data_IF_643907340969
#
_entry.id   IF_643907340969
#
_cell.length_a   1.000
_cell.length_b   1.000
_cell.length_c   1.000
_cell.angle_alpha   90.00
_cell.angle_beta   90.00
_cell.angle_gamma   90.00
#
_symmetry.space_group_name_H-M   'P 1'
#
loop_
_entity.id
_entity.type
_entity.pdbx_description
1 polymer ?
#
# COMPACT_ATOMS: atom_id res chain seq x y z
N UNK A 1 22.19 -32.30 34.22
CA UNK A 1 20.89 -32.34 33.63
C UNK A 1 20.09 -31.25 33.94
N UNK A 2 20.35 -30.34 34.05
CA UNK A 2 19.54 -28.94 34.29
C UNK A 2 19.84 -27.74 33.32
N UNK A 3 20.56 -27.93 32.38
CA UNK A 3 21.02 -26.91 31.26
C UNK A 3 20.02 -26.69 29.96
N UNK A 4 19.64 -28.04 30.02
CA UNK A 4 19.07 -27.89 28.17
C UNK A 4 17.86 -28.22 28.24
N UNK A 5 16.64 -28.43 29.15
CA UNK A 5 15.13 -28.01 29.39
C UNK A 5 14.99 -26.57 29.54
N UNK A 6 16.02 -25.36 28.97
CA UNK A 6 15.23 -24.13 29.03
C UNK A 6 15.77 -23.61 27.75
N UNK A 7 16.55 -24.01 27.13
CA UNK A 7 16.92 -23.48 25.58
C UNK A 7 15.80 -24.02 24.69
N UNK A 8 15.20 -25.83 24.99
CA UNK A 8 13.81 -26.35 24.31
C UNK A 8 12.64 -25.65 24.26
N UNK A 9 12.47 -25.04 25.71
CA UNK A 9 11.14 -24.48 25.92
C UNK A 9 11.20 -23.10 25.48
N UNK A 10 12.51 -22.37 24.98
CA UNK A 10 13.01 -20.85 24.52
C UNK A 10 12.17 -20.91 23.48
N UNK A 11 12.75 -22.26 22.75
CA UNK A 11 12.63 -22.08 20.98
C UNK A 11 11.43 -22.37 21.10
N UNK A 12 10.56 -23.40 21.62
CA UNK A 12 9.71 -24.12 21.45
C UNK A 12 8.44 -23.04 21.50
N UNK A 13 8.69 -21.70 22.16
CA UNK A 13 8.27 -20.46 22.67
C UNK A 13 7.91 -19.59 21.27
N UNK A 14 9.13 -19.24 21.14
CA UNK A 14 9.67 -18.59 19.24
C UNK A 14 9.13 -19.26 18.56
N UNK A 15 8.85 -20.84 18.11
CA UNK A 15 8.53 -21.54 17.27
C UNK A 15 7.17 -21.52 17.01
N UNK A 16 6.31 -21.45 18.16
CA UNK A 16 4.74 -21.02 18.76
C UNK A 16 4.10 -20.00 18.18
N UNK A 17 5.22 -18.83 18.37
CA UNK A 17 4.65 -17.51 18.52
C UNK A 17 4.61 -17.26 16.23
N UNK A 18 5.31 -18.00 15.83
CA UNK A 18 5.66 -18.41 14.26
C UNK A 18 4.10 -18.89 13.51
N UNK A 19 4.01 -19.68 14.18
CA UNK A 19 2.62 -20.74 14.37
C UNK A 19 1.25 -19.59 14.77
N UNK A 20 1.45 -19.00 15.14
CA UNK A 20 -0.26 -18.60 15.90
C UNK A 20 -0.84 -18.29 13.90
N UNK A 21 -1.97 -18.33 13.74
CA UNK A 21 -2.68 -18.30 12.69
C UNK A 21 -2.72 -17.04 12.51
N UNK A 22 -2.51 -16.63 11.71
CA UNK A 22 -3.19 -15.12 10.67
C UNK A 22 -3.72 -14.33 11.87
N UNK A 23 -3.19 -13.29 12.38
CA UNK A 23 -4.14 -12.57 13.58
C UNK A 23 -5.30 -11.74 12.05
N UNK A 24 -6.15 -12.14 12.08
CA UNK A 24 -7.48 -11.62 11.66
C UNK A 24 -7.41 -10.42 11.90
N UNK A 25 -7.16 -9.40 10.77
CA UNK A 25 -7.25 -7.79 10.70
C UNK A 25 -8.21 -7.85 9.82
N UNK A 26 -9.53 -7.45 10.13
CA UNK A 26 -10.53 -7.24 8.84
C UNK A 26 -10.46 -5.39 9.68
N UNK A 27 -10.26 -4.28 8.54
CA UNK A 27 -10.21 -2.95 8.69
C UNK A 27 -11.79 -2.28 7.92
N UNK A 28 -12.44 -1.70 8.62
CA UNK A 28 -13.91 -1.48 8.41
C UNK A 28 -14.37 -3.27 8.23
N UNK A 29 -15.45 -3.55 7.98
CA UNK A 29 -16.24 -4.37 7.21
C UNK A 29 -16.14 -3.98 5.36
N UNK A 30 -16.63 -4.96 5.03
CA UNK A 30 -16.87 -5.09 3.30
C UNK A 30 -18.00 -3.71 3.01
N UNK A 31 -19.11 -3.70 4.14
CA UNK A 31 -20.10 -2.82 3.81
C UNK A 31 -19.40 -1.75 4.08
N UNK A 32 -18.88 -1.08 5.20
CA UNK A 32 -18.13 0.24 5.19
C UNK A 32 -17.25 0.37 3.98
N UNK A 33 -16.19 -0.15 3.59
CA UNK A 33 -15.83 0.22 2.38
C UNK A 33 -16.30 0.50 1.34
N UNK A 34 -17.01 -0.26 0.86
CA UNK A 34 -18.79 0.11 -0.18
C UNK A 34 -18.98 1.02 0.11
N UNK A 35 -19.94 1.55 0.94
CA UNK A 35 -20.85 2.81 1.32
C UNK A 35 -19.74 3.85 1.25
N UNK A 36 -18.38 4.15 1.86
CA UNK A 36 -17.65 5.22 1.50
C UNK A 36 -17.29 5.10 0.21
N UNK A 37 -16.99 4.00 -0.88
CA UNK A 37 -16.39 4.14 -1.98
C UNK A 37 -17.87 4.94 -2.85
N UNK A 38 -18.94 4.53 -2.55
CA UNK A 38 -20.02 4.33 -3.43
C UNK A 38 -20.88 6.11 -2.64
N UNK A 39 -20.34 6.74 -1.83
CA UNK A 39 -20.64 8.07 -1.32
C UNK A 39 -19.43 9.07 -1.75
N UNK A 40 -18.29 8.20 -2.58
CA UNK A 40 -17.45 9.07 -2.76
C UNK A 40 -17.87 9.45 -4.89
N UNK A 41 -18.19 8.23 -5.08
CA UNK A 41 -19.08 8.65 -6.64
C UNK A 41 -20.30 9.53 -6.10
N UNK A 42 -21.47 9.55 -5.52
CA UNK A 42 -22.11 10.45 -5.22
C UNK A 42 -21.76 11.53 -5.24
N UNK A 43 -20.89 11.81 -4.21
CA UNK A 43 -20.22 13.20 -4.11
C UNK A 43 -19.49 14.09 -5.26
N UNK A 44 -19.22 13.20 -6.15
CA UNK A 44 -18.33 13.92 -7.54
C UNK A 44 -19.67 14.47 -8.33
N UNK A 45 -20.82 13.71 -8.46
CA UNK A 45 -21.97 14.05 -8.92
C UNK A 45 -22.38 15.12 -8.40
N UNK A 46 -22.91 15.84 -6.99
CA UNK A 46 -23.71 16.62 -6.44
C UNK A 46 -22.60 17.26 -6.34
N UNK A 47 -21.43 17.35 -6.42
CA UNK A 47 -20.27 18.49 -6.32
C UNK A 47 -19.94 19.12 -8.02
N UNK A 48 -21.00 18.60 -9.11
CA UNK A 48 -20.78 18.98 -10.26
C UNK A 48 -19.83 18.49 -11.13
N UNK A 49 -18.88 17.48 -10.50
CA UNK A 49 -18.16 17.42 -11.30
C UNK A 49 -17.81 16.32 -12.51
N UNK A 50 -18.91 16.63 -13.44
CA UNK A 50 -18.85 15.98 -14.49
C UNK A 50 -18.92 14.99 -15.28
N UNK A 51 -17.16 15.45 -15.45
CA UNK A 51 -16.26 14.76 -16.28
C UNK A 51 -15.55 13.69 -15.33
N UNK A 52 -15.21 13.71 -14.48
CA UNK A 52 -14.59 12.76 -13.28
C UNK A 52 -15.50 11.44 -13.36
N UNK A 53 -16.71 12.23 -13.02
CA UNK A 53 -17.64 11.21 -12.70
C UNK A 53 -18.22 10.12 -13.65
N UNK A 54 -17.97 10.94 -14.94
CA UNK A 54 -18.22 10.06 -16.04
C UNK A 54 -16.96 8.89 -16.40
N UNK A 55 -15.58 9.12 -15.69
CA UNK A 55 -14.75 8.79 -16.21
C UNK A 55 -14.80 7.71 -15.42
N UNK A 56 -15.42 7.32 -14.44
CA UNK A 56 -15.65 6.38 -13.10
C UNK A 56 -16.91 5.40 -13.32
N UNK A 57 -18.03 6.17 -14.12
CA UNK A 57 -19.35 5.76 -14.20
C UNK A 57 -19.40 4.00 -14.74
N UNK A 58 -18.62 3.65 -15.77
CA UNK A 58 -18.66 2.46 -16.23
C UNK A 58 -18.32 1.37 -15.38
N UNK A 59 -17.34 1.46 -13.93
CA UNK A 59 -16.06 0.71 -13.44
C UNK A 59 -16.07 1.22 -11.65
N UNK A 60 -17.49 1.53 -11.72
CA UNK A 60 -17.74 1.20 -10.25
C UNK A 60 -18.06 -0.19 -9.80
N UNK A 61 -18.57 -1.17 -9.97
CA UNK A 61 -18.31 -2.40 -9.84
C UNK A 61 -16.77 -2.94 -9.68
N UNK A 62 -15.63 -2.69 -10.66
CA UNK A 62 -14.15 -2.91 -10.20
C UNK A 62 -13.95 -2.58 -8.69
N UNK A 63 -13.82 -1.00 -9.04
CA UNK A 63 -13.58 0.00 -7.91
C UNK A 63 -14.61 -0.63 -6.25
N UNK A 64 -15.26 -1.11 -6.40
CA UNK A 64 -16.22 -1.89 -4.98
C UNK A 64 -15.19 -2.98 -5.00
N UNK A 65 -15.39 -3.71 -6.23
CA UNK A 65 -14.17 -5.36 -5.81
C UNK A 65 -13.17 -4.72 -5.06
N UNK A 66 -12.34 -3.63 -5.46
CA UNK A 66 -10.91 -3.58 -5.28
C UNK A 66 -11.21 -2.58 -3.45
N UNK A 67 -11.86 -2.59 -3.08
CA UNK A 67 -11.63 -1.55 -2.15
C UNK A 67 -12.36 -2.57 -0.90
N UNK A 68 -12.89 -3.61 -1.23
CA UNK A 68 -13.46 -4.71 -0.30
C UNK A 68 -12.21 -5.99 -0.64
N UNK A 69 -10.76 -6.26 -1.16
CA UNK A 69 -10.26 -7.22 -1.30
C UNK A 69 -9.04 -7.56 -0.71
N UNK A 70 -8.48 -6.36 -0.03
CA UNK A 70 -7.93 -6.65 1.05
C UNK A 70 -7.68 -7.58 2.15
N UNK A 71 -9.29 -7.35 2.33
CA UNK A 71 -9.76 -8.16 3.79
C UNK A 71 -9.92 -9.27 3.62
N UNK A 72 -10.16 -9.75 2.36
CA UNK A 72 -10.32 -11.37 1.85
C UNK A 72 -9.10 -12.30 1.97
N UNK A 73 -9.64 -13.31 2.52
CA UNK A 73 -9.06 -14.24 2.71
C UNK A 73 -7.98 -14.60 1.90
N UNK A 74 -6.53 -14.71 1.81
CA UNK A 74 -5.46 -15.31 0.57
C UNK A 74 -4.96 -13.87 -0.67
N UNK A 75 -5.59 -12.87 0.11
CA UNK A 75 -5.10 -11.38 -0.67
C UNK A 75 -3.51 -11.29 -0.05
N UNK A 76 -2.35 -10.85 -1.16
CA UNK A 76 -1.80 -10.12 -0.63
C UNK A 76 -1.21 -9.39 0.01
N UNK A 77 -2.52 -8.44 -0.01
CA UNK A 77 -2.21 -7.58 0.78
C UNK A 77 -3.32 -7.54 2.21
N UNK A 78 -3.72 -8.77 2.77
CA UNK A 78 -4.25 -8.54 4.13
C UNK A 78 -2.98 -9.10 4.71
N UNK A 79 -2.99 -8.59 6.03
CA UNK A 79 -2.45 -8.96 7.51
C UNK A 79 -2.47 -8.24 8.74
N UNK A 80 -1.91 -8.50 9.78
CA UNK A 80 -2.29 -7.35 11.05
C UNK A 80 -1.45 -6.42 10.69
N UNK A 81 0.11 -6.02 10.10
CA UNK A 81 0.77 -5.03 9.53
C UNK A 81 -0.39 -3.91 8.58
N UNK A 82 -0.66 -4.54 7.59
CA UNK A 82 -0.82 -4.11 6.35
C UNK A 82 -2.16 -3.02 6.09
N UNK A 83 -3.35 -3.02 7.05
CA UNK A 83 -4.21 -2.36 7.65
C UNK A 83 -3.98 -1.47 8.65
N UNK A 84 -2.79 -1.00 8.84
CA UNK A 84 -2.48 0.13 10.60
C UNK A 84 -1.60 1.06 9.22
N UNK A 85 -1.95 2.18 9.98
CA UNK A 85 -1.26 3.27 10.30
C UNK A 85 -1.62 4.24 11.39
N UNK A 86 -0.41 4.21 12.46
CA UNK A 86 -0.72 4.62 13.89
C UNK A 86 0.22 5.42 14.45
N UNK A 87 -0.36 6.65 14.24
CA UNK A 87 -0.02 7.71 15.10
C UNK A 87 0.04 7.65 16.77
N UNK A 88 -0.60 7.10 16.90
CA UNK A 88 -0.71 6.64 18.05
C UNK A 88 -0.43 5.21 18.88
N UNK A 89 -0.78 4.59 20.04
CA UNK A 89 -0.94 3.39 20.57
C UNK A 89 -2.39 3.46 21.44
N UNK A 90 -2.68 2.33 21.63
CA UNK A 90 -4.45 2.60 21.94
C UNK A 90 -4.47 3.02 23.58
N UNK A 91 -3.36 3.60 24.18
CA UNK A 91 -3.35 4.12 25.15
C UNK A 91 -3.21 5.92 25.06
N UNK A 92 -3.40 5.94 23.82
CA UNK A 92 -2.80 7.25 23.23
C UNK A 92 -2.04 8.42 23.17
N UNK A 93 -0.50 7.55 23.53
CA UNK A 93 0.31 7.83 23.44
C UNK A 93 0.92 7.74 22.00
N UNK A 94 1.47 8.81 21.32
CA UNK A 94 2.23 9.49 20.08
C UNK A 94 3.20 8.28 20.26
N UNK A 95 3.40 7.80 18.88
CA UNK A 95 3.97 6.72 18.14
C UNK A 95 5.23 7.48 17.26
N UNK A 96 6.69 7.59 17.25
CA UNK A 96 7.51 7.87 16.34
C UNK A 96 7.36 7.86 14.94
N UNK A 97 7.57 8.84 14.63
CA UNK A 97 7.54 9.04 13.12
C UNK A 97 9.04 8.85 12.63
N UNK A 98 9.30 8.49 11.32
CA UNK A 98 10.87 8.06 10.09
C UNK A 98 10.52 8.65 8.94
N UNK A 99 11.05 9.81 8.41
CA UNK A 99 10.98 10.41 7.32
C UNK A 99 9.43 10.72 6.82
N UNK A 100 8.28 11.18 7.91
CA UNK A 100 7.21 11.06 7.34
C UNK A 100 5.99 9.62 7.63
N UNK A 101 6.84 8.46 7.95
CA UNK A 101 6.03 7.38 7.83
C UNK A 101 5.88 7.13 9.38
N UNK A 102 4.98 6.67 10.16
CA UNK A 102 4.70 5.99 11.21
C UNK A 102 4.52 4.20 10.86
N UNK A 103 4.74 3.84 12.26
CA UNK A 103 4.91 2.19 12.16
C UNK A 103 3.57 1.86 11.96
N UNK A 104 3.31 0.17 11.56
CA UNK A 104 2.17 -0.31 11.50
C UNK A 104 2.36 -1.44 12.66
N UNK A 105 1.47 -1.81 12.54
CA UNK A 105 0.69 -2.44 14.30
C UNK A 105 2.56 -3.15 14.87
N UNK A 106 3.10 -3.93 14.12
CA UNK A 106 3.83 -4.80 14.42
C UNK A 106 5.22 -3.99 14.52
N UNK A 107 5.10 -2.50 14.71
CA UNK A 107 6.54 -1.56 15.35
C UNK A 107 7.11 -2.04 13.83
N UNK A 108 7.00 -2.25 12.70
CA UNK A 108 7.43 -2.05 11.22
C UNK A 108 7.35 -0.49 10.34
N UNK A 109 8.11 -0.49 10.02
CA UNK A 109 7.63 0.22 8.72
C UNK A 109 7.16 0.09 7.17
N UNK A 110 7.29 -1.38 7.18
CA UNK A 110 6.85 -2.40 5.96
C UNK A 110 5.15 -2.02 5.94
N UNK A 111 4.71 -3.27 5.41
CA UNK A 111 3.29 -3.16 5.25
C UNK A 111 2.45 -2.47 6.18
N UNK A 112 2.02 -1.41 6.06
CA UNK A 112 1.12 -0.48 6.72
C UNK A 112 0.35 0.10 5.53
N UNK A 113 -0.93 0.51 5.95
CA UNK A 113 -1.88 1.00 4.88
C UNK A 113 -1.66 2.34 4.63
N UNK A 114 -0.56 3.11 5.02
CA UNK A 114 0.58 3.93 4.07
C UNK A 114 0.97 3.47 2.75
N UNK A 115 1.91 2.27 2.79
CA UNK A 115 2.70 1.85 1.79
C UNK A 115 1.72 1.07 0.87
N UNK A 116 1.04 0.64 1.37
CA UNK A 116 -0.24 -0.18 0.32
C UNK A 116 -1.45 0.59 -0.31
N UNK A 117 -1.24 1.67 0.24
CA UNK A 117 -2.07 3.25 -0.60
C UNK A 117 -1.16 3.24 -1.96
N UNK A 118 0.42 3.71 -1.56
CA UNK A 118 1.05 4.07 -2.42
C UNK A 118 1.59 2.87 -3.43
N UNK A 119 1.83 1.53 -2.79
CA UNK A 119 2.02 0.69 -4.16
C UNK A 119 0.82 0.61 -4.36
N UNK A 120 -0.53 0.13 -4.34
CA UNK A 120 -1.83 -0.09 -5.35
C UNK A 120 -1.94 1.51 -6.04
N UNK A 121 -1.82 2.50 -5.49
CA UNK A 121 -1.71 4.04 -6.22
C UNK A 121 -1.19 3.70 -7.58
N UNK A 122 0.07 3.35 -7.48
CA UNK A 122 1.05 3.31 -8.22
C UNK A 122 0.70 2.40 -9.17
N UNK A 123 0.59 0.75 -8.99
CA UNK A 123 -0.40 -0.27 -9.66
C UNK A 123 -0.85 0.65 -10.43
N UNK A 124 -2.51 1.26 -10.08
CA UNK A 124 -3.45 1.30 -10.62
C UNK A 124 -2.99 2.23 -12.16
N UNK A 125 -1.95 3.47 -11.61
CA UNK A 125 -1.78 4.18 -12.77
C UNK A 125 -1.06 3.37 -13.93
N UNK A 126 -0.05 2.69 -13.78
CA UNK A 126 0.87 1.61 -14.34
C UNK A 126 -0.55 0.91 -15.47
N UNK A 127 -1.27 0.49 -14.37
CA UNK A 127 -2.47 -0.32 -15.40
C UNK A 127 -3.20 0.75 -16.31
N UNK A 128 -3.44 1.65 -16.22
CA UNK A 128 -4.24 2.60 -16.77
C UNK A 128 -3.40 3.04 -18.19
N UNK A 129 -1.86 3.29 -17.73
CA UNK A 129 -1.26 4.15 -18.94
C UNK A 129 -0.91 2.99 -19.46
N UNK A 130 -0.74 1.45 -19.32
CA UNK A 130 -0.84 0.53 -20.17
C UNK A 130 -2.00 0.09 -21.16
N UNK A 131 -3.09 0.75 -20.67
CA UNK A 131 -4.63 0.34 -22.00
C UNK A 131 -5.46 -0.56 -20.55
N UNK A 132 -5.00 -1.14 -19.45
CA UNK A 132 -5.39 -2.40 -18.82
C UNK A 132 -6.75 -1.41 -18.29
N UNK A 133 -7.28 -0.69 -18.27
CA UNK A 133 -8.54 0.63 -17.23
C UNK A 133 -9.48 -0.41 -16.16
N UNK A 134 -9.57 -1.64 -17.05
CA UNK A 134 -10.98 -2.62 -15.65
C UNK A 134 -9.80 -3.01 -14.78
N UNK A 135 -8.98 -3.14 -14.90
CA UNK A 135 -7.56 -3.58 -13.68
C UNK A 135 -7.17 -2.39 -12.92
N UNK A 136 -6.84 -1.06 -13.36
CA UNK A 136 -6.80 -0.16 -13.03
C UNK A 136 -7.50 0.31 -11.95
N UNK A 137 -8.89 0.63 -12.31
CA UNK A 137 -9.85 0.57 -11.38
C UNK A 137 -10.15 -0.21 -10.25
N UNK A 138 -9.45 -1.93 -10.27
CA UNK A 138 -9.81 -2.50 -8.96
C UNK A 138 -8.35 -2.19 -8.93
N UNK A 139 -7.12 -1.35 -8.87
CA UNK A 139 -6.29 -0.97 -7.97
C UNK A 139 -6.40 0.01 -7.52
N UNK A 140 -7.60 0.96 -7.80
CA UNK A 140 -7.37 1.92 -7.32
C UNK A 140 -8.55 2.00 -6.62
N UNK A 141 -9.32 1.06 -6.42
CA UNK A 141 -10.52 0.59 -5.67
C UNK A 141 -9.50 0.09 -3.96
N UNK A 142 -8.36 -0.56 -4.36
CA UNK A 142 -7.48 -1.59 -3.60
C UNK A 142 -6.88 -0.34 -2.38
N UNK A 143 -6.42 1.19 -3.60
CA UNK A 143 -6.02 1.95 -2.95
C UNK A 143 -6.92 2.83 -1.93
N UNK A 144 -8.62 3.05 -1.86
CA UNK A 144 -9.05 3.23 -1.48
C UNK A 144 -9.63 2.74 -0.17
N UNK A 145 -9.12 1.45 -0.17
CA UNK A 145 -9.18 0.34 0.87
C UNK A 145 -8.40 1.42 1.69
N UNK A 146 -7.14 1.76 1.80
CA UNK A 146 -6.57 1.85 2.61
C UNK A 146 -6.58 3.62 3.04
N UNK A 147 -6.91 4.13 2.87
CA UNK A 147 -7.28 5.62 2.67
C UNK A 147 -9.02 5.52 3.56
N UNK A 148 -9.76 4.32 3.48
CA UNK A 148 -10.64 4.10 4.29
C UNK A 148 -10.26 3.26 5.38
N UNK A 149 -9.33 3.03 5.68
CA UNK A 149 -8.17 2.24 6.86
C UNK A 149 -7.58 3.54 7.83
N UNK A 150 -7.11 4.14 7.28
CA UNK A 150 -6.96 5.30 7.75
C UNK A 150 -7.17 6.00 8.06
N UNK A 151 -8.52 6.05 8.13
CA UNK A 151 -9.82 6.78 8.20
C UNK A 151 -10.86 6.27 9.47
N UNK A 152 -10.12 4.90 10.21
CA UNK A 152 -10.68 4.08 11.06
C UNK A 152 -10.20 4.35 12.05
N UNK A 153 -10.57 5.00 13.75
CA UNK A 153 -9.49 5.12 14.68
C UNK A 153 -8.82 3.80 15.11
N UNK A 154 -9.39 3.14 15.25
CA UNK A 154 -8.75 1.73 15.64
C UNK A 154 -7.94 1.34 14.70
N UNK A 155 -6.83 1.70 14.11
CA UNK A 155 -6.22 1.34 12.64
C UNK A 155 -5.07 2.46 13.13
N UNK A 156 -5.82 3.53 13.33
CA UNK A 156 -4.94 4.68 13.96
C UNK A 156 -4.14 5.32 14.94
N UNK A 157 -4.71 4.24 16.23
CA UNK A 157 -4.14 3.76 17.31
C UNK A 157 -4.15 2.78 17.86
N UNK A 158 -3.49 1.72 16.48
CA UNK A 158 -2.50 0.65 17.14
C UNK A 158 -3.58 -0.28 17.74
N UNK A 159 -5.27 -0.27 17.80
CA UNK A 159 -6.20 -1.38 18.28
C UNK A 159 -6.19 -2.96 17.77
N UNK A 160 -5.60 -3.89 18.47
CA UNK A 160 -5.95 -5.16 18.21
C UNK A 160 -7.62 -5.86 17.92
N UNK A 161 -7.67 -6.14 16.98
CA UNK A 161 -8.42 -7.11 16.21
C UNK A 161 -8.57 -8.24 17.50
N UNK A 162 -9.37 -9.00 17.77
CA UNK A 162 -10.00 -9.93 18.41
C UNK A 162 -11.77 -10.47 18.15
N UNK A 163 -11.53 -11.58 17.35
CA UNK A 163 -12.96 -11.61 16.98
C UNK A 163 -14.00 -12.50 18.30
N UNK A 164 -13.98 -11.20 19.54
CA UNK A 164 -14.64 -11.72 20.41
C UNK A 164 -15.60 -10.54 20.82
N UNK A 165 -16.82 -10.96 22.19
CA UNK A 165 -17.13 -9.82 22.15
C UNK A 165 -16.56 -9.02 23.11
N UNK A 166 -16.81 -7.66 23.18
CA UNK A 166 -15.99 -6.90 24.18
C UNK A 166 -14.27 -6.10 23.48
N UNK A 167 -14.18 -6.93 23.11
CA UNK A 167 -12.99 -5.97 21.25
C UNK A 167 -13.46 -4.97 21.22
N UNK A 168 -12.65 -3.40 21.08
CA UNK A 168 -13.46 -2.41 20.90
C UNK A 168 -12.94 -2.55 19.80
N UNK A 169 -11.81 -2.74 18.80
CA UNK A 169 -11.83 -2.97 17.38
C UNK A 169 -13.18 -3.47 16.67
N UNK A 170 -13.23 -5.10 17.22
CA UNK A 170 -14.21 -5.81 15.91
C UNK A 170 -15.75 -5.01 16.76
N UNK A 171 -16.06 -4.32 17.66
CA UNK A 171 -16.98 -4.31 18.63
C UNK A 171 -17.47 -2.48 17.79
N UNK A 172 -16.57 -1.85 17.45
CA UNK A 172 -16.16 -0.54 16.74
C UNK A 172 -16.70 -0.66 14.86
N UNK A 173 -16.20 -1.22 14.71
CA UNK A 173 -16.28 -1.64 13.02
C UNK A 173 -17.56 -2.29 12.92
N UNK A 174 -17.95 -3.24 13.56
CA UNK A 174 -19.32 -4.09 13.67
C UNK A 174 -20.69 -2.89 14.37
N UNK A 175 -20.16 -1.66 14.66
CA UNK A 175 -21.28 -0.69 14.70
C UNK A 175 -21.36 0.10 13.60
N UNK A 176 -20.24 0.40 13.14
CA UNK A 176 -19.57 1.22 12.20
C UNK A 176 -20.81 0.49 10.50
N UNK A 177 -20.18 -0.74 11.05
CA UNK A 177 -21.44 -1.63 9.39
C UNK A 177 -22.81 -1.34 9.48
N UNK A 178 -23.29 -1.08 10.81
CA UNK A 178 -24.46 -1.20 10.28
C UNK A 178 -25.14 0.18 10.47
N UNK A 179 -24.33 1.69 10.63
CA UNK A 179 -25.10 2.78 10.68
C UNK A 179 -24.31 3.62 9.38
N UNK A 180 -22.80 2.95 8.66
CA UNK A 180 -22.23 3.98 8.16
C UNK A 180 -22.73 4.64 6.87
N UNK A 181 -23.84 3.87 6.37
CA UNK A 181 -24.78 4.53 4.78
C UNK A 181 -25.93 5.69 5.76
N UNK A 182 -26.07 5.77 7.17
CA UNK A 182 -26.64 6.68 7.33
C UNK A 182 -26.08 7.95 6.99
N UNK A 183 -24.59 8.39 6.99
CA UNK A 183 -23.78 9.46 7.46
C UNK A 183 -23.13 9.73 6.17
N UNK A 184 -23.86 10.35 4.79
CA UNK A 184 -23.29 10.73 3.60
C UNK A 184 -21.98 12.22 3.84
N UNK A 185 -21.07 11.94 3.42
CA UNK A 185 -20.90 13.40 2.95
C UNK A 185 -21.99 14.42 2.23
N UNK A 186 -21.83 15.29 3.17
CA UNK A 186 -22.69 16.52 2.67
C UNK A 186 -22.24 17.56 1.23
N UNK A 187 -20.97 17.61 1.38
CA UNK A 187 -20.26 18.48 0.50
C UNK A 187 -18.30 18.35 0.46
N UNK A 188 -17.71 18.69 -0.54
CA UNK A 188 -16.44 18.25 -0.51
C UNK A 188 -15.71 19.21 0.22
N UNK A 189 -14.60 19.07 1.29
CA UNK A 189 -13.62 19.88 1.60
C UNK A 189 -12.45 19.98 0.37
N UNK A 190 -12.56 21.04 -0.12
CA UNK A 190 -11.85 21.68 -1.42
C UNK A 190 -10.34 21.72 -0.71
N UNK A 191 -10.19 21.98 0.23
CA UNK A 191 -8.94 21.88 1.03
C UNK A 191 -7.78 20.59 0.99
N UNK A 192 -8.56 19.69 0.58
CA UNK A 192 -8.07 18.23 0.38
C UNK A 192 -7.27 18.22 -1.07
N UNK A 193 -7.82 18.95 -2.15
CA UNK A 193 -7.01 19.08 -3.54
C UNK A 193 -5.91 19.20 -2.95
N UNK A 194 -5.20 20.58 -2.47
CA UNK A 194 -3.99 20.73 -2.13
C UNK A 194 -3.28 19.20 -1.10
N UNK A 195 -3.94 19.16 -0.50
CA UNK A 195 -3.71 18.17 0.44
C UNK A 195 -3.00 16.38 -0.31
N UNK A 196 -3.45 16.08 -1.42
CA UNK A 196 -3.35 15.47 -2.35
C UNK A 196 -2.27 15.96 -3.80
N UNK A 197 -2.16 17.03 -3.64
CA UNK A 197 -1.62 17.77 -4.29
C UNK A 197 0.30 17.33 -4.15
N UNK A 198 1.09 16.47 -5.49
CA UNK A 198 2.30 16.21 -5.87
C UNK A 198 2.26 15.14 -6.01
N UNK A 199 3.36 14.17 -5.84
CA UNK A 199 4.10 13.03 -5.89
C UNK A 199 3.75 12.34 -4.31
N UNK A 200 3.48 12.64 -3.40
CA UNK A 200 3.48 11.75 -2.02
C UNK A 200 2.03 12.21 -1.32
N UNK A 201 1.85 10.70 -0.95
CA UNK A 201 0.41 10.66 -0.01
C UNK A 201 0.65 11.01 1.52
N UNK A 202 1.71 11.66 1.47
CA UNK A 202 2.23 11.80 3.49
C UNK A 202 1.41 12.95 4.13
N UNK A 203 0.87 13.76 3.47
CA UNK A 203 0.02 14.76 3.77
C UNK A 203 -1.06 14.73 4.08
N UNK A 204 -1.76 13.90 3.03
CA UNK A 204 -3.15 13.12 3.27
C UNK A 204 -2.83 11.81 4.23
N UNK A 205 -2.40 11.42 4.21
CA UNK A 205 -2.38 9.78 5.10
C UNK A 205 -2.17 10.38 7.22
N UNK A 206 -0.74 11.22 6.74
CA UNK A 206 -0.50 11.97 8.08
C UNK A 206 -1.75 12.60 8.60
N UNK A 207 -2.15 13.57 8.07
CA UNK A 207 -3.48 14.51 8.46
C UNK A 207 -5.17 13.51 8.92
N UNK A 208 -5.17 12.31 7.86
CA UNK A 208 -5.85 11.40 8.09
C UNK A 208 -5.95 10.88 9.19
N UNK A 209 -4.77 10.27 9.50
CA UNK A 209 -4.18 9.36 10.64
C UNK A 209 -4.73 9.80 11.84
N UNK A 210 -4.18 11.69 11.40
CA UNK A 210 -4.06 12.23 12.98
C UNK A 210 -5.58 12.89 13.18
N UNK A 211 -6.36 12.99 12.59
CA UNK A 211 -8.09 13.10 12.96
C UNK A 211 -8.67 11.98 13.13
N UNK A 212 -8.54 10.76 12.71
CA UNK A 212 -9.07 9.94 13.08
C UNK A 212 -8.79 8.82 14.59
N UNK A 213 -7.61 9.45 14.85
CA UNK A 213 -6.94 9.06 16.29
C UNK A 213 -7.91 9.89 17.20
N UNK A 214 -8.45 10.99 17.11
CA UNK A 214 -9.24 11.62 18.16
C UNK A 214 -10.16 10.88 18.79
N UNK A 215 -10.84 10.01 17.82
CA UNK A 215 -11.52 9.27 18.03
C UNK A 215 -11.38 7.76 19.38
N UNK A 216 -9.88 7.60 19.12
CA UNK A 216 -9.46 6.61 19.14
C UNK A 216 -9.88 6.30 20.80
N UNK A 217 -9.58 7.20 22.05
CA UNK A 217 -9.59 7.14 23.20
C UNK A 217 -10.85 6.69 23.91
N UNK A 218 -11.93 7.73 23.70
CA UNK A 218 -13.38 7.44 23.60
C UNK A 218 -13.66 5.90 23.18
N UNK A 219 -13.29 5.20 22.08
CA UNK A 219 -14.07 3.95 21.67
C UNK A 219 -13.35 2.95 22.29
N UNK A 220 -11.92 2.97 22.84
CA UNK A 220 -11.60 1.73 23.88
C UNK A 220 -11.83 1.39 24.90
N UNK A 221 -12.91 2.19 25.43
CA UNK A 221 -13.54 2.48 26.53
C UNK A 221 -14.96 1.91 26.23
N UNK A 222 -15.05 1.44 24.78
CA UNK A 222 -16.50 0.58 24.23
C UNK A 222 -17.90 1.41 24.44
N UNK A 223 -17.99 3.15 24.47
CA UNK A 223 -19.12 3.74 24.68
C UNK A 223 -19.53 3.80 23.46
N UNK A 224 -20.46 3.34 23.35
CA UNK A 224 -21.63 3.39 22.40
C UNK A 224 -22.50 4.42 21.79
N UNK A 225 -21.97 5.77 22.53
CA UNK A 225 -22.38 7.42 22.04
C UNK A 225 -20.78 7.66 21.39
N UNK A 226 -19.84 7.71 22.01
CA UNK A 226 -18.79 7.47 21.62
C UNK A 226 -18.37 6.88 19.81
N UNK A 227 -19.09 5.65 19.79
CA UNK A 227 -19.05 4.99 18.52
C UNK A 227 -20.06 5.82 17.22
N UNK A 228 -21.00 6.35 17.75
CA UNK A 228 -21.59 7.05 17.07
C UNK A 228 -21.53 8.33 16.42
N UNK A 229 -20.79 9.04 17.22
CA UNK A 229 -20.19 10.45 17.37
C UNK A 229 -18.67 9.66 16.25
N UNK A 230 -18.17 8.78 16.48
CA UNK A 230 -16.65 8.91 15.35
C UNK A 230 -17.30 8.49 14.09
N UNK A 231 -18.01 7.41 13.75
CA UNK A 231 -18.83 6.80 12.63
C UNK A 231 -19.49 8.02 11.89
N UNK A 232 -20.48 9.04 12.37
CA UNK A 232 -20.92 10.61 12.15
C UNK A 232 -19.74 11.49 11.35
N UNK A 233 -18.67 11.16 12.36
CA UNK A 233 -17.39 12.53 12.19
C UNK A 233 -16.70 11.36 10.55
N UNK A 234 -16.14 10.53 10.76
CA UNK A 234 -15.18 9.70 10.11
C UNK A 234 -15.90 9.75 9.26
N UNK A 235 -17.01 8.85 8.13
CA UNK A 235 -17.19 8.30 7.76
C UNK A 235 -17.32 9.26 6.34
N UNK A 236 -18.49 10.58 6.45
CA UNK A 236 -18.14 11.77 5.67
C UNK A 236 -16.70 12.37 5.16
N UNK A 237 -15.89 12.31 6.36
CA UNK A 237 -14.20 12.66 6.10
C UNK A 237 -13.17 11.54 5.33
N UNK A 238 -13.98 9.96 5.55
CA UNK A 238 -13.27 9.22 4.62
C UNK A 238 -13.84 9.08 3.19
N UNK A 239 -15.03 9.36 3.13
CA UNK A 239 -15.91 9.47 1.27
C UNK A 239 -15.34 10.75 1.02
N UNK A 240 -14.45 12.49 1.79
CA UNK A 240 -14.14 13.32 0.72
C UNK A 240 -12.42 12.53 0.64
N UNK A 241 -12.25 11.90 1.38
CA UNK A 241 -10.53 11.20 1.31
C UNK A 241 -10.69 10.47 0.14
N UNK A 242 -11.55 9.88 0.01
CA UNK A 242 -11.34 9.15 -0.93
C UNK A 242 -11.87 9.60 -2.38
N UNK A 243 -13.33 10.62 -2.16
CA UNK A 243 -12.96 11.49 -3.94
C UNK A 243 -11.90 12.04 -4.20
N UNK A 244 -11.09 13.13 -3.10
CA UNK A 244 -10.00 13.24 -3.95
C UNK A 244 -8.91 12.46 -4.07
N UNK A 245 -8.82 11.68 -3.66
CA UNK A 245 -7.93 10.25 -4.17
C UNK A 245 -8.36 9.88 -6.02
N UNK A 246 -9.55 9.92 -6.03
CA UNK A 246 -10.47 9.67 -7.06
C UNK A 246 -10.26 10.98 -8.16
N UNK A 247 -9.97 12.24 -7.26
CA UNK A 247 -9.68 13.10 -8.65
C UNK A 247 -7.88 13.43 -8.65
N UNK A 248 -7.66 13.16 -7.86
CA UNK A 248 -5.92 13.29 -8.33
C UNK A 248 -5.85 11.85 -8.85
N UNK A 249 -6.18 10.56 -9.23
CA UNK A 249 -5.69 9.68 -9.99
C UNK A 249 -5.89 9.96 -11.71
N UNK A 250 -8.09 10.77 -11.78
CA UNK A 250 -8.21 11.32 -13.04
C UNK A 250 -7.44 12.33 -13.58
N UNK A 251 -6.63 13.38 -12.82
CA UNK A 251 -5.87 14.06 -13.21
C UNK A 251 -3.82 13.44 -13.49
N UNK A 252 -3.96 12.73 -12.82
CA UNK A 252 -2.37 11.85 -13.11
C UNK A 252 -2.56 10.92 -13.97
N UNK A 253 -3.68 10.08 -14.98
CA UNK A 253 -4.32 9.71 -15.56
C UNK A 253 -4.03 10.52 -17.10
N UNK A 254 -3.84 11.76 -16.49
CA UNK A 254 -3.78 12.75 -18.38
C UNK A 254 -2.40 13.33 -18.22
N UNK A 255 -1.32 13.30 -17.31
CA UNK A 255 -0.44 13.63 -16.83
C UNK A 255 0.52 12.61 -17.63
N UNK A 256 1.45 13.54 -18.78
CA UNK A 256 2.56 12.92 -19.95
C UNK A 256 4.16 12.67 -19.00
N UNK A 257 4.13 13.55 -17.60
CA UNK A 257 5.44 13.54 -16.78
C UNK A 257 5.15 12.31 -15.85
N UNK A 258 5.66 11.03 -16.25
CA UNK A 258 4.81 9.91 -15.32
C UNK A 258 5.61 9.63 -14.15
N UNK A 259 5.37 9.61 -13.01
CA UNK A 259 5.29 8.36 -12.03
C UNK A 259 4.62 7.52 -12.20
N UNK A 260 5.14 6.87 -13.25
CA UNK A 260 4.54 5.32 -13.69
C UNK A 260 5.32 4.39 -14.62
N UNK A 261 5.15 3.43 -14.91
CA UNK A 261 6.00 2.19 -15.35
C UNK A 261 5.09 1.61 -16.40
N UNK A 262 6.07 1.21 -17.91
CA UNK A 262 5.11 0.69 -19.09
C UNK A 262 5.78 -0.32 -19.09
N UNK A 263 4.69 -1.48 -19.66
CA UNK A 263 4.89 -2.89 -20.20
C UNK A 263 5.82 -2.56 -21.63
N UNK A 264 6.10 -3.77 -21.51
CA UNK A 264 7.17 -4.10 -22.58
C UNK A 264 8.59 -2.76 -23.00
N UNK A 265 8.92 -2.57 -22.04
CA UNK A 265 9.76 -0.66 -22.06
C UNK A 265 11.04 -1.41 -21.40
N UNK A 266 12.21 -0.54 -22.01
CA UNK A 266 13.27 -1.07 -21.16
C UNK A 266 13.65 0.30 -20.14
N UNK A 267 14.44 0.33 -18.77
CA UNK A 267 14.39 0.85 -17.85
C UNK A 267 15.92 0.81 -17.72
N UNK A 268 16.86 1.05 -17.29
CA UNK A 268 17.64 1.77 -16.49
C UNK A 268 17.52 1.71 -15.16
N UNK A 269 17.97 0.92 -13.89
CA UNK A 269 17.70 1.10 -12.39
C UNK A 269 18.59 1.23 -11.78
N UNK A 270 18.63 3.24 -11.43
CA UNK A 270 19.76 3.77 -10.72
C UNK A 270 19.58 3.85 -9.11
N UNK A 271 19.97 3.49 -8.57
CA UNK A 271 20.69 3.14 -7.23
C UNK A 271 20.47 4.88 -6.30
N UNK A 272 19.54 5.63 -5.93
CA UNK A 272 19.94 6.74 -5.27
C UNK A 272 21.41 7.23 -4.90
N UNK A 273 21.48 6.33 -3.96
CA UNK A 273 22.59 6.33 -2.89
C UNK A 273 23.22 6.29 -3.13
N UNK A 274 23.77 4.97 -3.59
CA UNK A 274 25.32 4.70 -4.36
C UNK A 274 25.24 5.43 -6.16
N UNK A 275 24.48 5.56 -6.78
CA UNK A 275 24.21 6.06 -8.18
C UNK A 275 24.96 5.36 -9.24
N UNK A 276 25.21 3.55 -8.77
CA UNK A 276 24.97 2.78 -9.55
C UNK A 276 23.79 1.76 -10.36
N UNK A 277 23.81 0.55 -11.07
CA UNK A 277 22.94 0.43 -12.07
C UNK A 277 23.07 -0.84 -11.97
N UNK A 278 21.52 -1.46 -11.70
CA UNK A 278 21.22 -2.74 -12.33
C UNK A 278 21.86 -3.41 -13.56
N UNK A 279 22.74 -3.94 -13.62
CA UNK A 279 23.73 -4.74 -14.71
C UNK A 279 23.84 -6.00 -14.30
N UNK A 280 23.58 -6.67 -16.32
CA UNK A 280 23.22 -7.97 -16.49
C UNK A 280 24.84 -8.33 -16.20
N UNK A 281 24.87 -9.57 -15.50
CA UNK A 281 26.22 -10.23 -15.80
C UNK A 281 26.27 -11.65 -15.92
N UNK A 282 27.57 -12.61 -16.27
CA UNK A 282 27.19 -13.91 -16.38
C UNK A 282 26.93 -15.15 -15.00
N UNK A 283 26.50 -13.70 -14.01
CA UNK A 283 26.42 -14.63 -12.74
C UNK A 283 25.17 -14.00 -12.15
N UNK A 284 24.42 -13.24 -13.01
CA UNK A 284 23.21 -12.43 -12.69
C UNK A 284 23.06 -11.45 -12.69
N UNK A 285 22.57 -10.54 -11.46
CA UNK A 285 22.21 -9.09 -11.85
C UNK A 285 23.54 -8.54 -10.70
N UNK A 286 24.35 -7.52 -10.96
CA UNK A 286 25.11 -6.98 -10.04
C UNK A 286 24.73 -5.65 -10.16
N UNK A 287 25.18 -4.44 -9.05
CA UNK A 287 25.55 -3.04 -9.29
C UNK A 287 26.44 -2.67 -9.48
N UNK A 288 26.55 -1.69 -10.04
CA UNK A 288 28.04 -1.42 -11.06
C UNK A 288 27.88 -0.06 -12.06
N UNK A 289 28.56 0.77 -11.87
CA UNK A 289 29.04 2.10 -12.74
C UNK A 289 27.87 2.22 -14.11
N UNK A 290 27.82 3.10 -14.55
CA UNK A 290 27.66 3.20 -16.11
C UNK A 290 28.51 2.95 -16.59
N UNK A 291 27.95 2.28 -17.79
CA UNK A 291 28.79 1.48 -18.70
C UNK A 291 27.85 1.03 -20.28
N UNK A 292 28.50 1.81 -21.10
CA UNK A 292 28.06 1.65 -22.26
C UNK A 292 27.79 0.53 -23.23
N UNK A 293 29.10 -0.63 -22.65
CA UNK A 293 29.63 -2.06 -23.10
C UNK A 293 28.75 -3.03 -22.15
N UNK A 294 27.99 -2.32 -21.46
CA UNK A 294 27.59 -3.36 -20.58
C UNK A 294 25.80 -3.32 -20.39
N UNK A 295 25.17 -4.29 -20.22
CA UNK A 295 23.59 -4.54 -20.64
C UNK A 295 23.02 -4.06 -18.95
N UNK A 296 22.90 -2.76 -19.18
CA UNK A 296 21.97 -1.97 -17.79
C UNK A 296 21.08 -1.70 -18.12
N UNK A 297 19.95 -1.93 -19.46
CA UNK A 297 19.07 -1.97 -19.20
C UNK A 297 17.92 -3.09 -18.80
N UNK A 298 16.69 -3.32 -18.66
CA UNK A 298 15.85 -4.37 -18.02
C UNK A 298 14.86 -4.48 -18.95
N UNK A 299 14.00 -5.16 -19.67
CA UNK A 299 12.50 -4.64 -20.08
C UNK A 299 11.79 -5.48 -18.83
N UNK A 300 10.73 -4.11 -18.41
CA UNK A 300 9.70 -4.56 -17.54
C UNK A 300 8.65 -5.29 -18.05
N UNK A 301 8.19 -6.34 -17.75
CA UNK A 301 6.85 -6.76 -18.21
C UNK A 301 5.94 -7.04 -17.41
N UNK A 302 4.72 -6.09 -17.69
CA UNK A 302 3.74 -6.06 -16.47
C UNK A 302 2.30 -6.84 -16.66
N UNK A 303 2.38 -7.42 -15.26
CA UNK A 303 0.84 -8.26 -15.04
C UNK A 303 -0.31 -7.47 -15.11
N UNK A 304 -1.06 -8.70 -15.15
CA UNK A 304 -2.64 -7.86 -14.82
C UNK A 304 -3.02 -7.30 -13.46
N UNK A 305 -2.23 -8.23 -12.73
CA UNK A 305 -2.64 -7.95 -11.28
C UNK A 305 -1.44 -6.17 -10.86
N UNK A 306 -0.93 -5.95 -11.80
CA UNK A 306 0.00 -4.72 -11.76
C UNK A 306 1.51 -4.93 -11.03
N UNK A 307 1.64 -6.22 -10.76
CA UNK A 307 3.24 -6.37 -10.34
C UNK A 307 4.14 -6.70 -11.72
N UNK A 308 5.31 -6.62 -11.71
CA UNK A 308 6.09 -6.39 -12.99
C UNK A 308 7.25 -7.63 -12.58
N UNK A 309 7.32 -7.98 -14.00
CA UNK A 309 8.65 -8.80 -13.60
C UNK A 309 9.82 -8.21 -14.54
N UNK A 310 11.25 -8.05 -14.01
CA UNK A 310 12.20 -7.83 -15.10
C UNK A 310 12.91 -8.76 -16.26
N UNK A 311 13.63 -8.34 -17.01
CA UNK A 311 13.73 -9.32 -18.38
C UNK A 311 15.35 -8.89 -19.20
N UNK A 312 16.04 -9.77 -19.11
CA UNK A 312 16.89 -9.43 -19.94
C UNK A 312 16.76 -9.68 -21.24
N UNK A 313 17.77 -9.27 -22.16
CA UNK A 313 17.95 -9.18 -23.49
C UNK A 313 18.04 -10.70 -24.04
N UNK A 314 18.77 -11.29 -23.49
CA UNK A 314 18.71 -12.77 -23.73
C UNK A 314 17.57 -13.64 -23.34
N UNK A 315 16.54 -12.71 -22.95
CA UNK A 315 15.22 -13.50 -22.55
C UNK A 315 15.43 -13.74 -20.67
N UNK A 316 15.97 -13.89 -19.83
CA UNK A 316 16.08 -14.30 -18.67
C UNK A 316 15.37 -13.06 -17.86
N UNK A 317 14.56 -13.93 -17.07
CA UNK A 317 13.95 -13.09 -16.06
C UNK A 317 14.36 -13.14 -14.66
N UNK A 318 14.54 -11.94 -14.11
CA UNK A 318 15.33 -11.65 -12.72
C UNK A 318 14.26 -12.64 -11.72
N UNK A 319 15.75 -13.69 -11.33
CA UNK A 319 14.82 -14.50 -10.07
C UNK A 319 14.75 -13.55 -8.49
N UNK A 320 13.75 -14.17 -8.05
CA UNK A 320 13.20 -13.79 -6.58
C UNK A 320 14.09 -13.42 -5.73
N UNK A 321 15.13 -14.39 -5.80
CA UNK A 321 16.70 -14.15 -5.12
C UNK A 321 17.67 -13.10 -5.20
N UNK A 322 17.29 -12.48 -6.85
CA UNK A 322 18.31 -11.20 -7.27
C UNK A 322 19.13 -12.32 -7.52
N UNK A 323 19.84 -13.57 -8.01
CA UNK A 323 20.93 -13.79 -7.86
C UNK A 323 20.67 -15.09 -9.01
N UNK A 324 20.87 -14.60 -10.27
CA UNK A 324 21.21 -15.39 -11.39
C UNK A 324 19.47 -14.80 -12.30
N UNK A 325 18.99 -15.37 -12.79
CA UNK A 325 17.94 -15.06 -14.25
C UNK A 325 17.20 -16.98 -14.15
N UNK A 326 15.98 -16.78 -14.24
CA UNK A 326 14.77 -17.71 -14.20
C UNK A 326 14.23 -17.45 -16.40
N UNK A 327 14.46 -18.95 -16.77
CA UNK A 327 13.71 -18.96 -17.90
C UNK A 327 12.74 -19.88 -18.14
N UNK A 328 11.81 -19.65 -17.15
CA UNK A 328 10.30 -20.17 -17.56
C UNK A 328 9.68 -20.37 -19.08
N UNK A 329 8.84 -21.47 -18.81
CA UNK A 329 8.39 -21.90 -20.07
C UNK A 329 6.83 -21.61 -20.16
N UNK A 330 6.34 -20.95 -21.23
CA UNK A 330 4.82 -20.39 -21.44
C UNK A 330 5.26 -19.18 -20.83
N UNK A 331 3.56 -18.70 -20.56
CA UNK A 331 3.32 -17.26 -19.86
C UNK A 331 3.97 -16.67 -18.76
N UNK A 332 4.60 -17.97 -17.70
CA UNK A 332 4.62 -17.27 -16.29
C UNK A 332 5.78 -16.66 -16.09
N UNK A 333 5.85 -15.48 -16.19
CA UNK A 333 6.38 -13.77 -15.84
C UNK A 333 7.27 -14.57 -14.81
N UNK A 334 8.11 -14.10 -14.84
CA UNK A 334 9.60 -14.38 -13.58
C UNK A 334 8.92 -13.95 -12.51
N UNK A 335 10.73 -13.26 -11.40
CA UNK A 335 9.65 -12.79 -10.14
C UNK A 335 9.09 -11.85 -10.23
N UNK A 336 8.04 -11.41 -9.45
CA UNK A 336 7.04 -10.13 -9.09
C UNK A 336 7.93 -8.84 -8.10
N UNK A 337 7.61 -8.43 -8.90
CA UNK A 337 7.92 -6.75 -8.34
C UNK A 337 6.63 -5.92 -7.94
N UNK A 338 6.42 -5.21 -7.16
CA UNK A 338 5.70 -3.74 -7.10
C UNK A 338 6.51 -2.44 -6.97
N UNK A 339 5.62 -1.36 -7.51
CA UNK A 339 6.15 -0.36 -7.15
C UNK A 339 5.73 0.67 -6.51
N UNK A 340 5.99 1.26 -5.85
CA UNK A 340 5.46 2.45 -5.09
C UNK A 340 6.61 4.08 -5.39
N UNK A 341 5.49 4.73 -5.97
CA UNK A 341 6.10 6.20 -6.67
C UNK A 341 6.29 6.87 -5.64
N UNK A 342 7.72 8.01 -5.74
CA UNK A 342 8.02 8.90 -4.90
C UNK A 342 8.21 9.79 -5.56
N UNK A 343 7.78 9.96 -7.20
CA UNK A 343 8.23 11.57 -7.30
C UNK A 343 9.16 11.69 -8.37
N UNK A 344 9.17 12.18 -9.39
CA UNK A 344 9.77 12.36 -10.30
C UNK A 344 11.17 10.88 -10.82
N UNK A 345 10.44 10.18 -11.38
CA UNK A 345 11.07 8.76 -11.47
C UNK A 345 11.57 8.16 -10.62
N UNK A 346 11.42 8.48 -9.45
CA UNK A 346 11.85 8.00 -7.95
C UNK A 346 11.03 6.55 -7.70
N UNK A 347 11.35 5.28 -7.38
CA UNK A 347 10.43 4.28 -7.13
C UNK A 347 11.51 3.37 -5.48
N UNK A 348 10.09 2.92 -5.08
CA UNK A 348 10.52 1.82 -4.18
C UNK A 348 10.18 0.97 -4.26
N UNK A 349 11.19 -0.39 -4.57
CA UNK A 349 10.30 -1.68 -4.94
C UNK A 349 9.96 -3.08 -4.09
N UNK A 350 9.22 -3.05 -4.04
CA UNK A 350 9.11 -4.39 -2.79
C UNK A 350 9.33 -5.89 -4.01
N UNK A 351 9.29 -6.79 -3.19
CA UNK A 351 9.65 -8.31 -4.01
C UNK A 351 8.35 -9.26 -3.39
N UNK A 352 8.35 -9.96 -4.58
CA UNK A 352 7.06 -11.23 -3.68
C UNK A 352 8.05 -12.18 -3.43
N UNK A 353 9.43 -12.54 -3.15
CA UNK A 353 10.00 -13.51 -2.57
C UNK A 353 9.54 -12.69 -1.10
N UNK A 354 9.45 -11.96 -0.49
CA UNK A 354 9.01 -11.40 0.54
C UNK A 354 7.85 -11.50 0.61
N UNK A 355 7.18 -12.07 0.07
CA UNK A 355 5.09 -11.88 -0.24
C UNK A 355 5.08 -10.35 -0.12
N UNK A 356 5.81 -9.20 -0.78
CA UNK A 356 6.17 -7.33 -0.53
C UNK A 356 6.51 -6.90 0.29
N UNK A 357 7.00 -7.64 1.65
CA UNK A 357 7.04 -7.37 2.55
C UNK A 357 8.65 -6.45 2.92
N UNK A 358 9.47 -6.94 1.78
CA UNK A 358 10.67 -6.37 1.59
C UNK A 358 10.84 -5.36 0.37
N UNK A 359 12.11 -4.90 0.53
CA UNK A 359 12.64 -3.30 -0.30
C UNK A 359 13.52 -3.78 -1.43
N UNK A 360 14.40 -3.70 -2.48
CA UNK A 360 15.23 -3.68 -3.19
C UNK A 360 15.84 -2.25 -2.90
N UNK A 361 17.43 -3.27 -2.22
CA UNK A 361 18.25 -2.03 -1.77
C UNK A 361 20.18 -2.33 -2.13
N UNK A 362 20.52 -0.97 -2.20
CA UNK A 362 22.16 -1.27 -2.25
C UNK A 362 22.57 -1.76 -0.74
N UNK A 363 22.91 -2.45 -0.56
CA UNK A 363 23.77 -3.01 0.72
C UNK A 363 25.11 -1.77 1.55
N UNK A 364 25.02 -2.31 2.47
CA UNK A 364 25.89 -1.21 2.93
C UNK A 364 27.43 -1.57 2.46
N UNK A 365 27.16 -2.54 2.23
CA UNK A 365 29.23 -2.50 1.98
C UNK A 365 29.41 -2.89 0.18
N UNK A 366 28.05 -2.59 -0.52
CA UNK A 366 27.87 -2.04 -1.78
C UNK A 366 27.23 -3.89 -1.95
N UNK A 367 26.20 -3.49 -3.43
CA UNK A 367 26.14 -4.94 -3.88
C UNK A 367 24.12 -4.89 -3.75
N UNK A 368 23.91 -5.75 -4.95
CA UNK A 368 22.47 -5.76 -4.97
C UNK A 368 21.96 -6.65 -3.53
N UNK A 369 20.36 -6.32 -3.08
CA UNK A 369 19.98 -6.60 -1.86
C UNK A 369 18.48 -6.46 -1.94
N UNK A 370 18.11 -7.32 -0.79
CA UNK A 370 16.65 -7.59 -0.37
C UNK A 370 16.89 -7.01 1.19
N UNK A 371 15.74 -5.85 1.70
CA UNK A 371 16.06 -5.26 2.98
C UNK A 371 14.84 -5.34 3.50
N UNK A 372 14.64 -5.04 4.76
CA UNK A 372 13.46 -4.35 5.57
C UNK A 372 13.04 -3.04 4.83
N UNK A 373 11.89 -2.66 4.93
CA UNK A 373 11.80 -1.22 4.49
C UNK A 373 12.18 -0.21 5.79
N UNK A 374 12.84 0.84 5.24
CA UNK A 374 13.38 2.40 6.11
C UNK A 374 12.97 3.22 5.26
N UNK A 375 11.82 4.17 5.81
CA UNK A 375 11.39 5.02 4.95
C UNK A 375 12.41 6.35 4.62
N UNK A 376 13.96 6.19 5.76
CA UNK A 376 14.92 7.48 5.62
C UNK A 376 15.82 6.73 4.63
N UNK A 377 15.87 5.54 4.19
CA UNK A 377 17.25 4.91 3.91
C UNK A 377 16.52 5.20 2.11
N UNK A 378 17.47 6.41 1.70
CA UNK A 378 18.01 6.70 0.34
C UNK A 378 18.41 4.64 -0.65
N UNK A 379 19.26 3.83 -0.12
CA UNK A 379 19.84 2.75 -0.82
C UNK A 379 18.18 1.99 -0.99
N UNK A 380 17.22 2.57 -0.96
CA UNK A 380 16.07 1.90 -1.00
C UNK A 380 15.54 2.31 -2.33
N UNK A 381 15.73 3.41 -2.83
CA UNK A 381 15.39 4.71 -4.04
C UNK A 381 16.03 4.07 -5.22
N UNK A 382 15.09 3.75 -6.20
CA UNK A 382 15.84 3.29 -7.28
C UNK A 382 15.16 4.93 -8.21
N UNK A 383 15.57 5.25 -9.12
CA UNK A 383 15.55 6.30 -10.23
C UNK A 383 15.54 5.28 -11.61
N UNK A 384 14.26 5.42 -12.35
CA UNK A 384 13.93 4.74 -13.15
C UNK A 384 13.87 5.32 -14.30
N UNK A 385 15.36 5.62 -15.56
CA UNK A 385 14.76 6.17 -16.64
C UNK A 385 14.78 4.98 -18.22
N UNK A 386 14.18 5.65 -19.06
CA UNK A 386 13.52 4.90 -20.21
C UNK A 386 14.59 4.73 -20.88
#
# INVERSE_FOLDING_TARGET
>A
MKGYLSIAAAIGICLMLKKAKPIRAHAWFTRTHEAITEGAFELLEKENKPKVAAFYKNYHAELLKGCSAPDKEGDPDKGAGAHYYSCANAKGKALPQQAGYYQNRLGDYSKSARSMLEENYTCALNLYKNGKVSEAMYCLGRAAHFIEDISCPVHTANMRYFDKPGNAHNAFEKHANNISRNFPAEKFDKRLLKTYSGDSFENAANKLCTVSNKHAEPISNLDPIAFDNAVKSMVPIATQNVMALLMKFFDDCKAENGNYLLDGKMYTFKNEASGELLTVTAKGIALEKADKDKEQKLNLIMSDNGTFALKAADGGYVSAKLKGFDYPKGDTAGAQFRAAALGKNRYRITTEASSFAKVLACGKTGGLTVADFDPGNPTQVWILNK
#
